data_IF_048957979846
#
_entry.id   IF_048957979846
#
_cell.length_a   1.000
_cell.length_b   1.000
_cell.length_c   1.000
_cell.angle_alpha   90.00
_cell.angle_beta   90.00
_cell.angle_gamma   90.00
#
_symmetry.space_group_name_H-M   'P 1'
#
loop_
_entity.id
_entity.type
_entity.pdbx_description
1 polymer ?
#
# COMPACT_ATOMS: atom_id res chain seq x y z
N UNK A 1 7.26 2.65 -9.13
CA UNK A 1 6.40 3.23 -8.11
C UNK A 1 5.41 2.70 -8.44
N UNK A 2 4.49 3.17 -9.77
CA UNK A 2 3.39 2.94 -10.32
C UNK A 2 2.90 1.41 -10.56
N UNK A 3 3.79 0.82 -11.29
CA UNK A 3 3.95 -0.65 -11.33
C UNK A 3 4.13 -1.83 -10.27
N UNK A 4 4.68 -1.09 -9.49
CA UNK A 4 4.52 -1.39 -7.83
C UNK A 4 3.38 -1.65 -7.52
N UNK A 5 2.81 -0.48 -7.51
CA UNK A 5 1.25 -0.22 -6.63
C UNK A 5 0.34 -1.16 -7.02
N UNK A 6 0.28 -0.57 -8.28
CA UNK A 6 -0.87 -1.87 -9.06
C UNK A 6 -0.64 -3.07 -8.92
N UNK A 7 0.67 -3.88 -8.61
CA UNK A 7 0.98 -5.45 -8.31
C UNK A 7 0.59 -5.68 -6.73
N UNK A 8 1.00 -4.73 -6.06
CA UNK A 8 0.45 -4.80 -4.73
C UNK A 8 -1.22 -4.33 -4.94
N UNK A 9 -1.68 -4.26 -5.07
CA UNK A 9 -3.42 -3.68 -4.96
C UNK A 9 -3.62 -5.02 -5.01
N UNK A 10 -3.31 -5.62 -6.77
CA UNK A 10 -3.84 -6.57 -7.09
C UNK A 10 -3.77 -8.06 -5.96
N UNK A 11 -2.35 -7.84 -5.86
CA UNK A 11 -2.57 -9.16 -4.63
C UNK A 11 -2.83 -9.03 -3.38
N UNK A 12 -3.30 -7.63 -3.24
CA UNK A 12 -4.26 -7.54 -1.67
C UNK A 12 -5.45 -8.09 -1.70
N UNK A 13 -5.79 -7.58 -3.16
CA UNK A 13 -7.63 -8.14 -3.79
C UNK A 13 -7.64 -9.63 -3.64
N UNK A 14 -6.47 -10.28 -4.28
CA UNK A 14 -6.52 -11.77 -4.15
C UNK A 14 -6.30 -12.01 -2.49
N UNK A 15 -5.83 -11.91 -1.98
CA UNK A 15 -5.42 -12.24 -0.61
C UNK A 15 -6.76 -12.05 0.54
N UNK A 16 -6.91 -10.77 -0.25
CA UNK A 16 -8.33 -10.71 0.35
C UNK A 16 -9.82 -12.03 0.27
N UNK A 17 -9.97 -11.73 -1.21
CA UNK A 17 -10.63 -13.15 -1.51
C UNK A 17 -10.26 -14.19 -1.08
N UNK A 18 -9.07 -14.85 -0.86
CA UNK A 18 -8.63 -15.46 -0.37
C UNK A 18 -9.04 -16.14 0.95
N UNK A 19 -8.94 -14.92 2.06
CA UNK A 19 -9.29 -14.76 3.39
C UNK A 19 -10.82 -15.06 3.59
N UNK A 20 -11.41 -14.37 2.64
CA UNK A 20 -13.17 -14.30 2.73
C UNK A 20 -13.75 -15.86 2.51
N UNK A 21 -13.08 -16.68 1.14
CA UNK A 21 -13.15 -17.86 1.54
C UNK A 21 -13.09 -18.74 2.16
N UNK A 22 -11.98 -18.84 3.36
CA UNK A 22 -11.37 -19.63 4.27
C UNK A 22 -12.38 -19.24 5.31
N UNK A 23 -12.44 -17.51 5.40
CA UNK A 23 -13.30 -17.38 6.85
C UNK A 23 -14.69 -17.68 6.76
N UNK A 24 -15.48 -18.15 5.65
CA UNK A 24 -16.68 -18.14 5.14
C UNK A 24 -16.64 -20.15 5.57
N UNK A 25 -15.05 -20.58 5.07
CA UNK A 25 -15.54 -22.03 5.39
C UNK A 25 -15.58 -22.80 6.86
N UNK A 26 -14.86 -21.46 7.67
CA UNK A 26 -14.37 -21.68 9.08
C UNK A 26 -15.38 -21.79 9.72
N UNK A 27 -16.69 -20.83 9.49
CA UNK A 27 -17.81 -20.28 9.91
C UNK A 27 -19.14 -21.52 9.80
N UNK A 28 -18.84 -22.07 8.50
CA UNK A 28 -19.29 -23.30 8.46
C UNK A 28 -19.35 -24.37 9.09
N UNK A 29 -17.76 -24.52 9.66
CA UNK A 29 -17.19 -25.65 10.43
C UNK A 29 -17.79 -25.42 11.97
N UNK A 30 -18.42 -24.06 12.50
CA UNK A 30 -18.40 -23.68 13.50
C UNK A 30 -16.96 -22.71 14.17
N UNK A 31 -15.85 -22.92 13.09
CA UNK A 31 -14.83 -22.47 14.00
C UNK A 31 -14.81 -20.70 13.33
N UNK A 32 -15.02 -20.33 15.16
CA UNK A 32 -14.81 -18.78 15.01
C UNK A 32 -14.47 -18.06 15.99
N UNK A 33 -14.38 -16.69 15.55
CA UNK A 33 -13.48 -16.07 17.25
C UNK A 33 -11.91 -15.65 17.13
N UNK A 34 -11.78 -16.35 18.41
CA UNK A 34 -10.70 -17.13 19.07
C UNK A 34 -10.33 -18.55 18.34
N UNK A 35 -11.20 -18.89 18.23
CA UNK A 35 -10.80 -20.62 17.76
C UNK A 35 -10.12 -20.12 15.99
N UNK A 36 -11.39 -19.57 15.07
CA UNK A 36 -10.51 -19.07 13.98
C UNK A 36 -9.00 -18.59 13.98
N UNK A 37 -8.79 -17.70 14.85
CA UNK A 37 -6.95 -17.16 14.53
C UNK A 37 -6.27 -18.43 15.08
N UNK A 38 -6.30 -19.30 15.34
CA UNK A 38 -5.88 -20.57 15.72
C UNK A 38 -5.74 -21.56 14.18
N UNK A 39 -6.75 -21.10 13.46
CA UNK A 39 -6.41 -22.06 12.33
C UNK A 39 -5.23 -21.35 11.80
N UNK A 40 -3.84 -22.29 10.80
CA UNK A 40 -2.86 -22.40 10.43
C UNK A 40 -3.19 -21.28 9.07
N UNK A 41 -4.07 -21.98 8.37
CA UNK A 41 -4.31 -21.57 7.09
C UNK A 41 -4.81 -19.45 7.14
N UNK A 42 -5.94 -19.28 7.47
CA UNK A 42 -6.25 -18.21 8.51
C UNK A 42 -5.31 -17.08 8.42
N UNK A 43 -4.46 -17.94 9.46
CA UNK A 43 -3.31 -17.00 10.20
C UNK A 43 -2.34 -16.60 8.75
N UNK A 44 -2.10 -17.71 8.17
CA UNK A 44 -0.87 -17.46 6.99
C UNK A 44 -1.66 -16.19 6.38
N UNK A 45 -2.69 -16.68 5.95
CA UNK A 45 -3.20 -15.33 5.14
C UNK A 45 -3.78 -14.10 5.50
N UNK A 46 -4.20 -14.40 6.72
CA UNK A 46 -4.30 -13.33 7.87
C UNK A 46 -2.93 -12.27 7.92
N UNK A 47 -1.93 -12.76 7.91
CA UNK A 47 -0.54 -12.37 7.83
C UNK A 47 0.12 -11.79 6.57
N UNK A 48 -0.11 -12.67 5.45
CA UNK A 48 -0.09 -11.95 4.04
C UNK A 48 -0.72 -10.86 3.88
N UNK A 49 -2.08 -10.57 4.18
CA UNK A 49 -2.83 -9.41 3.87
C UNK A 49 -2.58 -8.35 4.61
N UNK A 50 -1.45 -8.29 5.75
CA UNK A 50 -2.00 -7.23 6.60
C UNK A 50 -0.40 -6.95 6.05
N UNK A 51 0.76 -7.88 6.07
CA UNK A 51 1.77 -7.50 4.89
C UNK A 51 1.87 -6.39 3.95
N UNK A 52 1.02 -6.89 2.97
CA UNK A 52 0.39 -6.54 1.66
C UNK A 52 0.16 -5.16 2.06
N UNK A 53 -0.80 -4.84 2.75
CA UNK A 53 -1.80 -3.21 3.33
C UNK A 53 -0.57 -2.25 3.59
N UNK A 54 0.34 -2.73 4.99
CA UNK A 54 2.01 -2.20 5.04
C UNK A 54 2.62 -2.07 3.80
N UNK A 55 3.02 -2.47 2.68
CA UNK A 55 3.67 -2.53 1.47
C UNK A 55 2.71 -1.34 1.12
N UNK A 56 1.73 -1.13 0.62
CA UNK A 56 1.36 -0.65 0.06
C UNK A 56 1.34 1.08 0.51
N UNK A 57 0.79 1.24 1.73
CA UNK A 57 1.02 2.21 2.93
C UNK A 57 2.74 2.65 2.67
N UNK A 58 3.82 2.04 2.23
CA UNK A 58 4.86 2.72 2.63
C UNK A 58 5.05 3.10 1.19
N UNK A 59 4.58 2.31 -0.08
CA UNK A 59 4.67 2.90 -1.54
C UNK A 59 3.77 4.39 -1.70
N UNK A 60 2.61 4.36 -1.08
CA UNK A 60 2.33 5.72 -1.06
C UNK A 60 3.25 6.88 -0.36
N UNK A 61 3.60 6.19 0.63
CA UNK A 61 4.85 7.19 1.56
C UNK A 61 5.41 7.91 0.85
N UNK A 62 6.42 6.89 -0.14
CA UNK A 62 7.45 6.96 -1.24
C UNK A 62 7.15 8.38 -2.10
N UNK A 63 5.60 7.83 -3.18
CA UNK A 63 5.06 8.27 -3.76
C UNK A 63 4.95 9.83 -3.54
N UNK A 64 4.48 10.32 -2.26
CA UNK A 64 4.46 11.34 -1.53
C UNK A 64 5.30 12.07 -1.82
N UNK A 65 6.68 11.63 -1.23
CA UNK A 65 8.45 12.20 -0.93
C UNK A 65 8.44 12.27 -2.32
N UNK A 66 8.40 11.74 -3.46
CA UNK A 66 8.95 11.52 -4.47
C UNK A 66 8.01 13.24 -4.96
N UNK A 67 6.80 13.33 -4.87
CA UNK A 67 5.82 14.58 -5.45
C UNK A 67 6.25 15.54 -4.67
N UNK A 68 6.28 15.62 -3.58
CA UNK A 68 7.11 16.78 -2.93
C UNK A 68 8.66 17.31 -3.01
N UNK A 69 9.23 16.23 -3.82
CA UNK A 69 10.75 16.66 -4.05
C UNK A 69 10.51 17.44 -5.32
N UNK A 70 9.20 16.67 -5.95
CA UNK A 70 9.61 16.77 -7.64
C UNK A 70 8.73 18.70 -7.71
N UNK A 71 7.90 19.12 -7.01
CA UNK A 71 7.46 19.86 -6.48
C UNK A 71 8.27 21.10 -5.73
N UNK A 72 9.70 20.65 -5.03
CA UNK A 72 10.34 22.03 -4.49
C UNK A 72 11.13 21.89 -5.50
N UNK A 73 11.60 21.25 -6.68
CA UNK A 73 12.77 21.20 -7.83
C UNK A 73 11.76 22.04 -9.01
N UNK A 74 10.50 21.98 -9.00
CA UNK A 74 9.59 23.14 -9.80
C UNK A 74 9.67 24.25 -8.79
N UNK A 75 9.28 24.47 -8.16
CA UNK A 75 9.66 25.75 -7.18
C UNK A 75 10.59 26.53 -7.67
N UNK A 76 12.20 25.99 -7.00
CA UNK A 76 13.36 26.07 -7.26
C UNK A 76 13.57 26.48 -8.94
N UNK A 77 13.30 26.03 -9.75
CA UNK A 77 13.43 26.13 -11.14
C UNK A 77 12.66 27.70 -11.77
N UNK A 78 11.44 27.94 -11.10
CA UNK A 78 10.26 28.73 -11.48
C UNK A 78 11.40 30.01 -10.36
N UNK A 79 11.82 29.77 -9.41
CA UNK A 79 12.19 30.69 -8.60
C UNK A 79 13.45 31.06 -9.06
N UNK A 80 14.51 30.40 -9.70
CA UNK A 80 15.67 30.98 -10.41
C UNK A 80 15.59 31.77 -11.61
N UNK A 81 14.38 32.06 -12.39
CA UNK A 81 14.28 32.64 -13.53
C UNK A 81 13.80 34.30 -13.00
N UNK A 82 13.32 34.63 -11.92
CA UNK A 82 13.06 35.75 -11.27
C UNK A 82 13.90 36.71 -10.78
N UNK A 83 15.31 36.09 -10.98
CA UNK A 83 16.48 36.83 -10.06
C UNK A 83 17.49 37.12 -10.91
N UNK A 84 17.23 36.72 -12.58
CA UNK A 84 18.30 36.72 -13.41
C UNK A 84 18.50 38.25 -14.40
N UNK A 85 17.34 38.94 -14.06
CA UNK A 85 17.19 39.83 -14.93
C UNK A 85 16.98 41.25 -14.20
N UNK A 86 17.47 41.52 -13.31
CA UNK A 86 17.34 43.15 -12.53
C UNK A 86 18.89 42.68 -11.91
N UNK A 87 19.87 43.87 -12.96
CA UNK A 87 20.84 44.21 -12.80
C UNK A 87 21.83 44.44 -14.07
N UNK A 88 21.61 45.57 -15.10
CA UNK A 88 21.60 46.02 -15.93
C UNK A 88 21.39 47.47 -16.82
#
# INVERSE_FOLDING_TARGET
MLKDRSRIERQLSLSQQQLSVIEAKLATDGVTGKARGKNPVWRKLSAEHRQLRRRLYAVATLEKREAEAAQRKADKANGVEVTADAEG
#
